data_IF_983768580736
#
_entry.id   IF_983768580736
#
_cell.length_a   1.000
_cell.length_b   1.000
_cell.length_c   1.000
_cell.angle_alpha   90.00
_cell.angle_beta   90.00
_cell.angle_gamma   90.00
#
_symmetry.space_group_name_H-M   'P 1'
#
loop_
_entity.id
_entity.type
_entity.pdbx_description
1 polymer ?
#
# COMPACT_ATOMS: atom_id res chain seq x y z
N UNK A 1 1.21 -9.32 14.56
CA UNK A 1 2.57 -8.95 13.72
C UNK A 1 3.64 -10.31 12.95
N UNK A 2 3.26 -11.23 13.15
CA UNK A 2 4.20 -12.08 12.40
C UNK A 2 3.69 -12.17 11.18
N UNK A 3 2.81 -12.07 10.64
CA UNK A 3 2.66 -11.84 9.34
C UNK A 3 3.59 -10.52 8.65
N UNK A 4 3.46 -9.38 9.17
CA UNK A 4 4.02 -8.39 8.09
C UNK A 4 5.31 -8.49 8.72
N UNK A 5 5.97 -9.60 9.65
CA UNK A 5 7.50 -10.15 8.96
C UNK A 5 7.90 -11.08 8.44
N UNK A 6 7.20 -12.04 8.23
CA UNK A 6 7.31 -13.01 7.30
C UNK A 6 6.76 -13.00 6.23
N UNK A 7 5.68 -11.83 5.45
CA UNK A 7 5.26 -11.36 4.54
C UNK A 7 6.69 -10.56 3.69
N UNK A 8 6.57 -11.15 2.75
CA UNK A 8 7.60 -10.30 1.47
C UNK A 8 6.55 -9.69 0.61
N UNK A 9 6.69 -8.26 0.53
CA UNK A 9 5.82 -7.55 -0.47
C UNK A 9 6.45 -7.86 -1.96
N UNK A 10 7.33 -8.46 -2.12
CA UNK A 10 7.96 -8.49 -3.55
C UNK A 10 7.50 -10.34 -4.07
N UNK A 11 6.85 -11.01 -3.37
CA UNK A 11 6.40 -12.09 -3.72
C UNK A 11 4.28 -12.12 -3.39
N UNK A 12 4.33 -11.51 -3.59
CA UNK A 12 3.09 -10.98 -4.08
C UNK A 12 2.29 -10.72 -5.04
N UNK A 13 1.01 -11.81 -5.70
CA UNK A 13 0.44 -11.61 -7.03
C UNK A 13 -0.79 -11.53 -7.06
N UNK A 14 -1.47 -10.45 -7.33
CA UNK A 14 -2.88 -9.95 -7.08
C UNK A 14 -3.25 -9.77 -8.71
N UNK A 15 -3.69 -11.06 -9.09
CA UNK A 15 -4.96 -11.49 -10.37
C UNK A 15 -6.11 -11.37 -10.38
N UNK A 16 -6.44 -10.12 -11.32
CA UNK A 16 -7.90 -10.01 -11.20
C UNK A 16 -8.54 -9.10 -12.53
N UNK A 17 -9.85 -8.57 -11.66
CA UNK A 17 -10.27 -7.71 -12.81
C UNK A 17 -9.86 -6.35 -11.62
N UNK A 18 -9.25 -5.79 -12.96
CA UNK A 18 -8.80 -4.06 -12.64
C UNK A 18 -8.94 -3.35 -13.26
N UNK A 19 -8.27 -1.99 -13.77
CA UNK A 19 -8.86 -1.02 -14.15
C UNK A 19 -8.48 -1.20 -15.06
N UNK A 20 -9.52 -1.07 -16.42
CA UNK A 20 -9.11 -1.48 -18.15
C UNK A 20 -7.65 -0.48 -18.60
N UNK A 21 -6.77 -1.14 -19.32
CA UNK A 21 -5.68 -0.29 -19.72
C UNK A 21 -5.84 -0.05 -21.35
N UNK A 22 -5.33 1.54 -21.21
CA UNK A 22 -5.91 2.35 -22.81
C UNK A 22 -5.61 3.80 -22.11
N UNK A 23 -5.66 4.23 -23.33
CA UNK A 23 -5.27 5.70 -23.60
C UNK A 23 -5.15 6.68 -22.34
N UNK A 24 -4.48 7.69 -21.98
CA UNK A 24 -4.00 8.25 -20.37
C UNK A 24 -4.85 9.42 -20.46
N UNK A 25 -4.89 9.80 -21.60
CA UNK A 25 -5.58 11.42 -21.57
C UNK A 25 -7.17 11.30 -21.44
N UNK A 26 -7.85 10.24 -21.08
CA UNK A 26 -9.40 10.18 -20.74
C UNK A 26 -9.86 10.44 -19.54
N UNK A 27 -10.68 11.25 -19.06
CA UNK A 27 -10.94 11.51 -17.73
C UNK A 27 -12.49 11.06 -17.91
N UNK A 28 -13.10 10.19 -16.98
CA UNK A 28 -14.16 10.52 -15.86
C UNK A 28 -14.45 11.00 -14.98
N UNK A 29 -15.73 11.38 -14.55
CA UNK A 29 -16.37 12.13 -13.24
C UNK A 29 -16.66 10.76 -13.09
N UNK A 30 -16.50 10.74 -11.68
CA UNK A 30 -16.81 9.91 -10.09
C UNK A 30 -17.61 10.80 -9.31
N UNK A 31 -18.81 10.19 -8.60
CA UNK A 31 -19.40 11.08 -7.54
C UNK A 31 -18.53 10.52 -6.45
N UNK A 32 -18.18 11.49 -5.75
CA UNK A 32 -17.54 10.93 -3.99
C UNK A 32 -18.81 10.47 -3.42
N UNK A 33 -19.10 9.48 -2.25
CA UNK A 33 -20.15 9.63 -1.28
C UNK A 33 -20.51 10.52 -0.68
N UNK A 34 -19.76 11.81 -0.43
CA UNK A 34 -20.34 13.04 -0.26
C UNK A 34 -20.79 13.77 -1.48
N UNK A 35 -21.29 13.58 -2.58
CA UNK A 35 -21.41 14.40 -3.41
C UNK A 35 -20.45 15.51 -4.55
N UNK A 36 -19.78 15.37 -4.23
CA UNK A 36 -18.93 16.07 -4.93
C UNK A 36 -18.07 15.46 -5.82
N UNK A 37 -18.37 16.30 -7.12
CA UNK A 37 -17.29 15.47 -8.14
C UNK A 37 -15.87 15.59 -8.29
N UNK A 38 -15.34 13.98 -8.21
CA UNK A 38 -14.21 13.94 -8.22
C UNK A 38 -13.57 13.40 -9.78
N UNK A 39 -12.42 13.78 -10.62
CA UNK A 39 -11.83 13.63 -12.17
C UNK A 39 -11.17 12.76 -11.32
N UNK A 40 -11.60 11.68 -12.33
CA UNK A 40 -10.27 10.46 -12.23
C UNK A 40 -10.14 10.03 -13.58
N UNK A 41 -8.89 9.30 -14.17
CA UNK A 41 -8.43 8.71 -15.11
C UNK A 41 -9.38 7.49 -15.24
N UNK A 42 -10.01 7.45 -16.60
CA UNK A 42 -10.68 6.54 -16.91
C UNK A 42 -9.67 5.26 -17.24
N UNK A 43 -8.96 5.37 -18.27
CA UNK A 43 -8.08 3.94 -18.76
C UNK A 43 -6.66 4.10 -17.08
N UNK A 44 -6.44 2.37 -17.03
CA UNK A 44 -4.73 2.71 -16.23
C UNK A 44 -3.43 3.01 -17.46
N UNK A 45 -2.88 3.98 -16.79
CA UNK A 45 -1.73 4.34 -17.39
C UNK A 45 -0.34 3.37 -16.78
N UNK A 46 0.26 2.74 -17.79
CA UNK A 46 1.23 1.34 -17.40
C UNK A 46 2.67 2.92 -16.84
N UNK A 47 3.05 3.47 -18.06
CA UNK A 47 4.79 4.29 -18.03
C UNK A 47 4.40 4.84 -16.51
N UNK A 48 3.29 5.88 -15.96
CA UNK A 48 3.38 7.04 -14.63
C UNK A 48 2.62 5.82 -13.52
N UNK A 49 2.36 4.57 -13.70
CA UNK A 49 1.74 3.90 -12.26
C UNK A 49 2.85 2.65 -11.92
N UNK A 50 4.06 2.59 -13.02
CA UNK A 50 5.02 1.93 -12.71
C UNK A 50 5.59 2.26 -11.38
N UNK A 51 5.84 3.29 -11.07
CA UNK A 51 6.89 4.42 -10.88
C UNK A 51 6.69 4.69 -9.15
N UNK A 52 5.63 4.11 -8.81
CA UNK A 52 5.25 4.23 -7.01
C UNK A 52 5.01 3.35 -6.38
N UNK A 53 4.37 2.01 -6.81
CA UNK A 53 3.72 1.06 -5.56
C UNK A 53 3.55 -0.42 -6.47
N UNK A 54 3.68 -0.91 -7.63
CA UNK A 54 2.91 -1.69 -8.15
C UNK A 54 4.41 -2.02 -9.55
N UNK A 55 4.31 -2.77 -10.05
CA UNK A 55 5.15 -3.27 -11.30
C UNK A 55 4.55 -4.45 -11.64
N UNK A 56 4.92 -4.81 -12.93
CA UNK A 56 4.10 -5.74 -14.15
C UNK A 56 5.29 -6.92 -14.68
N UNK A 57 6.49 -7.00 -13.53
CA UNK A 57 7.69 -7.82 -14.07
C UNK A 57 7.04 -9.80 -14.02
N UNK A 58 6.01 -9.89 -13.28
CA UNK A 58 5.36 -11.25 -13.15
C UNK A 58 5.11 -11.80 -14.37
N UNK A 59 4.53 -10.71 -15.39
CA UNK A 59 4.31 -10.88 -16.65
C UNK A 59 5.33 -11.37 -17.63
N UNK A 60 5.05 -12.23 -18.00
CA UNK A 60 6.35 -12.82 -19.11
C UNK A 60 6.04 -11.56 -20.37
N UNK A 61 7.22 -10.81 -20.39
CA UNK A 61 7.45 -9.92 -21.51
C UNK A 61 7.35 -8.29 -20.92
N UNK A 62 6.99 -7.66 -19.58
CA UNK A 62 6.84 -6.61 -18.97
C UNK A 62 6.00 -5.78 -19.86
N UNK A 63 5.26 -6.43 -20.77
CA UNK A 63 4.26 -5.28 -20.93
C UNK A 63 3.18 -6.08 -20.69
N UNK A 64 1.98 -4.73 -20.91
CA UNK A 64 0.81 -5.16 -20.84
C UNK A 64 0.19 -4.76 -22.24
N UNK A 65 -0.24 -5.29 -22.90
CA UNK A 65 -1.43 -4.86 -24.50
C UNK A 65 -2.12 -4.26 -23.71
N UNK A 66 -2.49 -3.18 -24.69
CA UNK A 66 -3.87 -2.04 -24.09
C UNK A 66 -4.70 -2.70 -24.77
N UNK A 67 -4.61 -3.45 -25.86
CA UNK A 67 -6.00 -4.37 -26.39
C UNK A 67 -5.98 -5.30 -26.37
N UNK A 68 -6.70 -6.35 -26.48
CA UNK A 68 -6.59 -7.85 -26.58
C UNK A 68 -8.55 -8.15 -27.26
N UNK A 69 -7.65 -8.77 -28.44
CA UNK A 69 -9.11 -9.13 -29.21
C UNK A 69 -10.31 -7.84 -29.35
N UNK A 70 -9.39 -7.22 -29.66
CA UNK A 70 -10.62 -5.65 -29.75
C UNK A 70 -10.84 -4.87 -28.17
N UNK A 71 -10.77 -5.59 -27.33
CA UNK A 71 -11.22 -4.71 -25.92
C UNK A 71 -10.28 -4.41 -25.12
N UNK A 72 -11.13 -3.25 -24.30
CA UNK A 72 -9.93 -2.78 -23.24
C UNK A 72 -9.33 -3.65 -22.38
N UNK A 73 -8.06 -4.01 -21.79
CA UNK A 73 -7.69 -5.18 -21.08
C UNK A 73 -8.01 -4.35 -19.60
N UNK A 74 -9.24 -5.34 -19.29
CA UNK A 74 -9.39 -5.43 -17.67
C UNK A 74 -8.93 -6.63 -17.02
N UNK A 75 -8.32 -7.49 -17.51
CA UNK A 75 -7.94 -8.49 -16.41
C UNK A 75 -6.36 -8.94 -16.33
N UNK A 76 -6.02 -8.59 -16.00
CA UNK A 76 -4.18 -8.73 -15.75
C UNK A 76 -3.87 -9.00 -14.19
N UNK A 77 -2.24 -9.08 -14.49
CA UNK A 77 -1.46 -9.40 -13.19
C UNK A 77 -1.08 -8.52 -12.63
N UNK A 78 -1.05 -8.26 -11.23
CA UNK A 78 -0.23 -6.98 -10.79
C UNK A 78 0.82 -7.84 -9.63
N UNK A 79 2.27 -6.95 -9.81
CA UNK A 79 3.51 -7.38 -9.08
C UNK A 79 3.25 -6.46 -7.47
N UNK A 80 4.12 -7.09 -6.82
CA UNK A 80 4.40 -6.16 -5.49
C UNK A 80 5.93 -6.33 -5.75
N UNK A 81 6.27 -5.00 -5.27
CA UNK A 81 7.58 -4.54 -5.68
C UNK A 81 8.17 -4.50 -3.72
N UNK A 82 9.64 -4.24 -4.36
CA UNK A 82 10.01 -3.97 -2.63
C UNK A 82 9.81 -3.37 -2.20
N UNK A 83 9.34 -2.95 -0.88
CA UNK A 83 9.37 -1.62 -0.03
C UNK A 83 10.87 -0.89 0.72
N UNK A 84 11.16 0.12 0.26
CA UNK A 84 12.46 0.35 0.43
C UNK A 84 12.63 0.93 2.17
N UNK A 85 11.25 1.17 2.92
CA UNK A 85 11.51 1.66 3.99
C UNK A 85 10.63 0.81 5.07
N UNK A 86 10.59 -0.69 4.68
CA UNK A 86 9.87 -1.88 5.30
C UNK A 86 10.08 -2.05 7.03
N UNK A 87 11.41 -1.75 7.06
CA UNK A 87 12.29 -2.09 8.75
C UNK A 87 11.21 -0.44 9.53
N UNK A 88 11.19 0.71 9.14
CA UNK A 88 10.40 1.51 9.29
C UNK A 88 9.00 1.39 9.42
N UNK A 89 8.64 0.97 8.93
CA UNK A 89 6.54 0.49 8.92
C UNK A 89 6.64 -0.77 10.21
N UNK A 90 7.35 -1.52 9.74
CA UNK A 90 7.29 -2.43 11.11
C UNK A 90 7.46 -1.92 12.48
N UNK A 91 8.50 -1.41 12.75
CA UNK A 91 8.71 -0.59 13.47
C UNK A 91 7.83 0.56 14.00
N UNK A 92 6.98 1.03 13.24
CA UNK A 92 6.38 2.14 13.88
C UNK A 92 4.66 1.82 14.08
N UNK A 93 4.70 0.51 13.32
CA UNK A 93 3.62 -0.22 13.79
C UNK A 93 3.47 -0.71 14.99
N UNK A 94 4.62 -1.95 15.35
CA UNK A 94 4.79 -1.72 16.77
C UNK A 94 5.22 -0.85 17.97
N UNK A 95 5.42 0.09 17.91
CA UNK A 95 5.44 0.53 18.70
C UNK A 95 3.84 1.53 19.28
N UNK A 96 3.22 1.85 18.25
CA UNK A 96 1.74 2.21 18.43
C UNK A 96 1.29 0.62 19.31
N UNK A 97 1.15 -0.41 18.89
CA UNK A 97 0.43 -1.63 19.05
C UNK A 97 1.03 -1.33 21.26
N UNK A 98 2.56 -1.30 21.16
CA UNK A 98 2.75 -1.48 22.36
C UNK A 98 2.28 -0.25 23.04
N UNK A 99 2.47 0.63 22.71
CA UNK A 99 1.90 1.78 23.17
C UNK A 99 0.47 1.60 23.93
N UNK A 100 -0.39 1.48 22.76
CA UNK A 100 -1.86 1.09 22.91
C UNK A 100 -2.01 -0.23 24.33
N UNK A 101 -1.10 -1.26 24.42
CA UNK A 101 -1.45 -2.12 25.39
C UNK A 101 -0.73 -1.67 26.70
N UNK A 102 0.50 -0.67 26.72
CA UNK A 102 0.95 0.14 27.83
C UNK A 102 0.36 0.53 28.44
N UNK A 103 -0.90 1.91 27.52
CA UNK A 103 -1.79 2.68 27.93
C UNK A 103 -3.31 1.86 28.81
N UNK A 104 -3.64 1.26 28.50
CA UNK A 104 -4.69 0.34 28.56
C UNK A 104 -4.42 -0.87 29.94
N UNK A 105 -2.98 -1.31 30.17
CA UNK A 105 -2.57 -2.24 31.88
C UNK A 105 -1.64 -1.32 32.09
N UNK A 106 -2.06 -1.44 32.89
CA UNK A 106 -1.14 -0.76 33.97
C UNK A 106 -0.03 -1.59 34.53
N UNK A 107 0.79 -1.43 35.05
CA UNK A 107 1.74 -2.73 35.63
C UNK A 107 2.74 -3.91 34.79
N UNK A 108 3.75 -3.34 33.90
CA UNK A 108 4.77 -4.58 34.32
C UNK A 108 5.92 -3.83 33.91
N UNK A 109 6.28 -3.03 35.08
CA UNK A 109 7.72 -2.70 35.01
C UNK A 109 8.74 -3.57 34.86
N UNK A 110 9.80 -4.17 33.42
CA UNK A 110 10.95 -4.39 34.39
C UNK A 110 11.70 -4.08 32.67
N UNK A 111 12.58 -4.07 32.61
CA UNK A 111 13.89 -4.31 32.06
C UNK A 111 13.73 -3.14 30.37
N UNK A 112 14.69 -2.23 30.59
CA UNK A 112 15.82 -1.83 29.62
C UNK A 112 15.39 -1.60 28.16
N UNK A 113 16.16 -0.44 27.97
CA UNK A 113 17.35 0.38 27.92
C UNK A 113 17.19 1.20 27.08
N UNK A 114 17.88 2.24 27.34
CA UNK A 114 18.20 3.61 26.27
C UNK A 114 16.54 4.32 25.21
N UNK A 115 15.78 4.94 26.83
CA UNK A 115 14.88 5.83 25.68
C UNK A 115 14.03 6.36 26.58
N UNK A 116 15.00 6.73 27.89
CA UNK A 116 14.19 7.96 28.40
C UNK A 116 13.99 9.55 27.38
N UNK A 117 14.78 9.26 26.52
CA UNK A 117 14.40 10.86 25.71
C UNK A 117 12.76 10.63 25.08
N UNK A 118 12.10 9.83 25.55
CA UNK A 118 10.58 9.78 24.84
C UNK A 118 9.90 10.24 25.98
N UNK A 119 10.23 10.97 27.15
CA UNK A 119 9.16 11.91 28.12
C UNK A 119 8.57 13.26 27.50
N UNK A 120 8.19 12.89 26.41
CA UNK A 120 7.11 13.69 25.38
C UNK A 120 5.73 13.66 24.30
N UNK A 121 5.87 11.80 24.22
CA UNK A 121 5.10 11.81 23.17
C UNK A 121 3.58 11.21 23.65
N UNK A 122 3.34 11.11 24.81
CA UNK A 122 2.62 10.73 25.46
C UNK A 122 2.72 10.74 27.46
N UNK A 123 2.13 11.71 28.14
CA UNK A 123 0.87 12.01 27.61
C UNK A 123 -0.07 11.34 26.92
N UNK A 124 -0.41 10.03 27.00
CA UNK A 124 -0.86 8.91 26.61
C UNK A 124 -2.21 9.30 26.42
N UNK A 125 -2.58 10.30 27.33
CA UNK A 125 -4.53 10.48 27.36
C UNK A 125 -4.18 11.95 27.97
N UNK A 126 -3.93 13.11 27.25
CA UNK A 126 -4.79 14.41 27.45
C UNK A 126 -4.40 15.50 26.70
#
# INVERSE_FOLDING_TARGET
MLLAVFSSPENIISEGIHQAVGSCGEMEQIFSPFGLPLYRRKYFCIEEQQQKLFDLHCIPGGQLPEIVSGEPLEYYAICGTNFENRAGYITFIWFILLGLITCKGGVYDLLSMELKRFRLLMECFK
#
